data_IF_899564709286
#
_entry.id   IF_899564709286
#
_cell.length_a   1.000
_cell.length_b   1.000
_cell.length_c   1.000
_cell.angle_alpha   90.00
_cell.angle_beta   90.00
_cell.angle_gamma   90.00
#
_symmetry.space_group_name_H-M   'P 1'
#
loop_
_entity.id
_entity.type
_entity.pdbx_description
1 polymer ?
#
# COMPACT_ATOMS: atom_id res chain seq x y z
N UNK A 1 19.11 -26.85 57.00
CA UNK A 1 19.31 -27.47 55.50
C UNK A 1 17.58 -27.44 55.29
N UNK A 2 16.74 -27.97 55.63
CA UNK A 2 15.51 -27.39 55.65
C UNK A 2 14.50 -26.87 55.02
N UNK A 3 14.94 -25.41 55.56
CA UNK A 3 14.52 -23.85 55.31
C UNK A 3 14.59 -23.63 54.50
N UNK A 4 15.85 -24.08 53.88
CA UNK A 4 16.76 -23.28 52.48
C UNK A 4 16.14 -24.08 51.42
N UNK A 5 15.54 -25.46 51.55
CA UNK A 5 14.80 -26.41 50.63
C UNK A 5 13.50 -25.71 50.31
N UNK A 6 12.66 -24.78 51.51
CA UNK A 6 11.50 -24.40 51.41
C UNK A 6 11.70 -23.06 50.74
N UNK A 7 12.31 -22.34 50.67
CA UNK A 7 12.65 -21.59 50.22
C UNK A 7 12.84 -21.43 48.43
N UNK A 8 13.70 -22.55 47.87
CA UNK A 8 13.99 -22.59 46.55
C UNK A 8 12.48 -23.52 46.26
N UNK A 9 12.13 -24.49 46.90
CA UNK A 9 10.70 -24.37 47.01
C UNK A 9 9.54 -23.40 46.08
N UNK A 10 9.29 -21.97 47.14
CA UNK A 10 8.93 -21.53 46.83
C UNK A 10 8.81 -20.14 45.72
N UNK A 11 10.22 -20.06 45.61
CA UNK A 11 11.02 -19.24 44.14
C UNK A 11 10.46 -19.90 42.61
N UNK A 12 10.69 -21.85 42.50
CA UNK A 12 10.03 -22.42 41.83
C UNK A 12 8.62 -22.44 41.30
N UNK A 13 7.62 -21.81 41.75
CA UNK A 13 6.37 -21.53 41.67
C UNK A 13 6.07 -20.49 41.21
N UNK A 14 6.33 -19.37 41.16
CA UNK A 14 6.24 -18.00 40.70
C UNK A 14 6.25 -17.96 38.85
N UNK A 15 7.09 -18.47 38.63
CA UNK A 15 7.62 -18.25 37.08
C UNK A 15 6.83 -18.90 36.24
N UNK A 16 5.90 -19.51 36.73
CA UNK A 16 4.75 -20.72 35.27
C UNK A 16 3.32 -19.86 35.66
N UNK A 17 2.90 -18.53 35.41
CA UNK A 17 1.95 -18.09 34.61
C UNK A 17 2.07 -17.25 33.93
N UNK A 18 1.16 -18.58 32.61
CA UNK A 18 0.87 -18.05 31.09
C UNK A 18 0.42 -17.07 31.10
N UNK A 19 0.72 -15.51 30.50
CA UNK A 19 0.03 -14.46 29.76
C UNK A 19 -0.55 -14.88 28.44
N UNK A 20 -2.19 -15.14 28.74
CA UNK A 20 -2.68 -15.52 27.49
C UNK A 20 -2.77 -14.03 26.72
N UNK A 21 -2.32 -13.51 25.83
CA UNK A 21 -2.31 -12.26 24.79
C UNK A 21 -3.34 -12.65 23.56
N UNK A 22 -4.41 -12.12 23.69
CA UNK A 22 -5.78 -12.73 22.51
C UNK A 22 -5.07 -11.20 21.80
N UNK A 23 -4.94 -11.31 20.60
CA UNK A 23 -4.50 -9.97 19.16
C UNK A 23 -5.85 -10.00 19.12
N UNK A 24 -6.82 -8.55 18.95
CA UNK A 24 -7.88 -8.01 18.84
C UNK A 24 -7.82 -8.00 17.54
N UNK A 25 -8.61 -8.63 16.61
CA UNK A 25 -8.36 -7.86 15.25
C UNK A 25 -9.82 -7.37 14.81
N UNK A 26 -9.56 -6.13 14.90
CA UNK A 26 -10.86 -5.32 14.43
C UNK A 26 -10.59 -5.22 13.48
N UNK A 27 -11.98 -6.11 12.88
CA UNK A 27 -12.03 -5.74 11.08
C UNK A 27 -12.78 -4.62 10.98
N UNK A 28 -12.13 -3.69 10.61
CA UNK A 28 -12.23 -2.19 10.37
C UNK A 28 -12.96 -2.75 8.57
N UNK A 29 -13.72 -2.93 8.29
CA UNK A 29 -14.55 -2.77 7.01
C UNK A 29 -14.38 -1.72 6.66
N UNK A 30 -13.21 -1.14 5.29
CA UNK A 30 -12.66 0.24 5.22
C UNK A 30 -14.21 -0.07 4.20
N UNK A 31 -14.98 0.75 3.57
CA UNK A 31 -15.88 1.18 2.37
C UNK A 31 -15.17 0.93 1.07
N UNK A 32 -14.60 0.12 -0.15
CA UNK A 32 -14.36 0.02 -0.77
C UNK A 32 -14.98 0.95 -1.77
N UNK A 33 -15.11 2.14 -2.01
CA UNK A 33 -15.60 3.20 -2.72
C UNK A 33 -14.39 2.89 -3.87
N UNK A 34 -14.68 2.19 -4.81
CA UNK A 34 -13.93 2.16 -6.30
C UNK A 34 -14.32 3.12 -7.15
N UNK A 35 -13.70 4.50 -6.95
CA UNK A 35 -14.18 5.60 -7.04
C UNK A 35 -13.47 5.15 -8.73
N UNK A 36 -13.86 5.37 -9.73
CA UNK A 36 -13.52 5.39 -11.04
C UNK A 36 -11.97 6.30 -11.30
N UNK A 37 -10.97 5.55 -11.70
CA UNK A 37 -10.06 6.37 -11.68
C UNK A 37 -10.18 7.22 -12.86
N UNK A 38 -9.91 8.42 -12.82
CA UNK A 38 -10.34 9.89 -13.60
C UNK A 38 -9.24 9.87 -14.43
N UNK A 39 -9.93 9.16 -16.00
CA UNK A 39 -8.63 8.66 -16.77
C UNK A 39 -7.87 10.22 -17.45
N UNK A 40 -6.75 10.49 -17.35
CA UNK A 40 -6.14 11.86 -17.17
C UNK A 40 -5.58 11.54 -18.87
N UNK A 41 -6.05 12.62 -19.77
CA UNK A 41 -5.20 12.81 -20.79
C UNK A 41 -4.94 13.95 -21.05
N UNK A 42 -3.37 14.27 -21.97
CA UNK A 42 -2.80 15.31 -22.36
C UNK A 42 -2.45 15.60 -24.09
N UNK A 43 -2.58 16.41 -24.32
CA UNK A 43 -1.66 16.82 -25.90
C UNK A 43 -0.02 16.86 -25.36
N UNK A 44 0.43 16.12 -26.21
CA UNK A 44 2.11 16.37 -26.47
C UNK A 44 2.32 16.97 -27.54
N UNK A 45 3.48 17.99 -27.58
CA UNK A 45 3.58 18.75 -28.76
C UNK A 45 5.13 18.57 -29.32
N UNK A 46 5.41 18.58 -30.51
CA UNK A 46 6.59 18.75 -31.17
C UNK A 46 6.78 18.90 -32.62
N UNK A 47 7.90 19.72 -33.21
CA UNK A 47 8.51 19.98 -34.38
C UNK A 47 8.64 19.07 -35.23
N UNK A 48 8.03 18.68 -36.54
CA UNK A 48 8.47 18.08 -37.56
C UNK A 48 8.57 18.64 -38.73
N UNK A 49 9.69 18.63 -39.19
CA UNK A 49 9.92 19.42 -40.62
C UNK A 49 9.61 20.67 -40.33
N UNK A 50 10.00 21.52 -38.93
CA UNK A 50 9.42 22.69 -38.84
C UNK A 50 8.31 23.38 -38.60
N UNK A 51 7.12 22.37 -38.66
CA UNK A 51 5.97 21.99 -38.25
C UNK A 51 5.44 21.45 -36.98
N UNK A 52 4.77 22.37 -36.32
CA UNK A 52 4.40 22.01 -35.45
C UNK A 52 2.87 20.89 -35.41
N UNK A 53 3.15 19.57 -34.51
CA UNK A 53 2.45 18.48 -34.64
C UNK A 53 2.01 18.13 -32.92
N UNK A 54 0.91 17.77 -32.85
CA UNK A 54 0.49 17.05 -31.27
C UNK A 54 -0.17 15.80 -31.63
N UNK A 55 -0.15 15.09 -30.15
CA UNK A 55 -0.31 14.04 -30.21
C UNK A 55 -0.70 13.73 -28.63
N UNK A 56 -2.22 12.70 -28.61
CA UNK A 56 -2.50 12.79 -27.41
C UNK A 56 -2.04 11.51 -26.41
N UNK A 57 -1.69 11.88 -25.38
CA UNK A 57 -1.04 10.96 -24.29
C UNK A 57 -1.79 10.74 -22.99
N UNK A 58 -1.68 9.55 -22.79
CA UNK A 58 -2.70 9.06 -21.65
C UNK A 58 -1.69 9.32 -20.01
N UNK A 59 -1.49 9.67 -18.97
CA UNK A 59 -0.94 10.57 -18.20
C UNK A 59 -1.27 9.22 -17.27
N UNK A 60 -2.68 8.65 -16.96
CA UNK A 60 -3.16 7.58 -16.13
C UNK A 60 -2.35 6.12 -16.66
N UNK A 61 -2.53 5.74 -18.10
CA UNK A 61 -2.05 4.94 -18.58
C UNK A 61 -0.24 4.82 -19.19
N UNK A 62 0.34 5.86 -19.01
CA UNK A 62 1.29 5.98 -19.48
C UNK A 62 1.80 5.90 -20.83
N UNK A 63 1.14 6.15 -22.04
CA UNK A 63 1.02 5.30 -23.13
C UNK A 63 0.29 6.29 -24.24
N UNK A 64 0.31 6.47 -25.47
CA UNK A 64 -0.21 7.11 -26.39
C UNK A 64 -1.90 6.83 -26.86
N UNK A 65 -2.52 7.62 -26.67
CA UNK A 65 -3.93 7.42 -27.06
C UNK A 65 -4.31 7.51 -28.57
N UNK A 66 -3.47 8.28 -29.35
CA UNK A 66 -3.81 8.64 -30.63
C UNK A 66 -2.40 7.38 -31.52
N UNK A 67 -2.59 7.13 -32.56
CA UNK A 67 -1.62 6.11 -33.43
C UNK A 67 -0.22 7.24 -33.75
N UNK A 68 -0.44 8.16 -34.28
CA UNK A 68 -0.21 8.99 -34.85
C UNK A 68 0.25 10.43 -34.33
N UNK A 69 1.58 11.03 -34.62
CA UNK A 69 1.46 12.74 -34.59
C UNK A 69 0.73 13.24 -35.69
N UNK A 70 -0.51 14.33 -35.09
CA UNK A 70 -1.29 14.96 -35.92
C UNK A 70 -1.14 16.90 -36.09
N UNK A 71 -0.80 16.87 -37.90
CA UNK A 71 -0.91 18.43 -37.98
C UNK A 71 -1.31 19.52 -36.74
N UNK A 72 -0.75 20.52 -36.47
CA UNK A 72 -1.82 21.71 -35.72
C UNK A 72 -2.29 22.06 -36.49
#
# INVERSE_FOLDING_TARGET
MKNKLILIAGILTLTFYPTVSFAESNNFEVPMSITPENNITIYQYKSINGKMHKRLWSVSYNRWVDSSWTLV
#
